data_IF_070379951678
#
_entry.id   IF_070379951678
#
_cell.length_a   1.000
_cell.length_b   1.000
_cell.length_c   1.000
_cell.angle_alpha   90.00
_cell.angle_beta   90.00
_cell.angle_gamma   90.00
#
_symmetry.space_group_name_H-M   'P 1'
#
loop_
_entity.id
_entity.type
_entity.pdbx_description
1 polymer ?
#
# COMPACT_ATOMS: atom_id res chain seq x y z
N UNK A 1 -30.61 -35.85 23.61
CA UNK A 1 -30.29 -35.43 22.38
C UNK A 1 -32.27 -34.96 22.00
N UNK A 2 -32.28 -35.87 21.28
CA UNK A 2 -33.50 -36.43 20.69
C UNK A 2 -34.87 -35.67 21.32
N UNK A 3 -35.11 -35.98 22.64
CA UNK A 3 -36.48 -35.43 23.94
C UNK A 3 -35.85 -34.22 23.39
N UNK A 4 -34.35 -33.44 23.68
CA UNK A 4 -34.45 -32.19 24.01
C UNK A 4 -34.73 -31.36 22.60
N UNK A 5 -34.26 -31.54 21.12
CA UNK A 5 -34.42 -30.63 20.06
C UNK A 5 -36.31 -31.27 19.48
N UNK A 6 -36.72 -32.17 19.95
CA UNK A 6 -38.03 -32.82 20.18
C UNK A 6 -38.93 -31.27 20.73
N UNK A 7 -38.59 -31.21 22.05
CA UNK A 7 -38.86 -29.81 22.92
C UNK A 7 -38.41 -28.58 21.88
N UNK A 8 -37.38 -28.42 21.74
CA UNK A 8 -36.94 -26.97 20.87
C UNK A 8 -37.61 -26.49 19.39
N UNK A 9 -38.05 -28.19 19.11
CA UNK A 9 -39.08 -27.86 17.70
C UNK A 9 -40.60 -27.21 18.04
N UNK A 10 -40.97 -28.65 18.88
CA UNK A 10 -42.30 -27.85 19.94
C UNK A 10 -42.63 -26.31 20.52
N UNK A 11 -41.81 -25.65 20.56
CA UNK A 11 -42.37 -24.34 21.33
C UNK A 11 -41.40 -23.33 20.30
N UNK A 12 -40.56 -23.42 19.37
CA UNK A 12 -40.02 -22.70 18.76
C UNK A 12 -40.50 -22.41 17.19
N UNK A 13 -41.40 -23.34 16.41
CA UNK A 13 -42.14 -23.03 14.71
C UNK A 13 -43.46 -22.55 15.33
N UNK A 14 -42.88 -21.32 14.97
CA UNK A 14 -44.52 -20.52 14.81
C UNK A 14 -44.96 -19.68 13.56
N UNK A 15 -45.84 -19.51 12.99
CA UNK A 15 -46.19 -19.34 11.83
C UNK A 15 -45.01 -17.49 11.08
N UNK A 16 -44.79 -17.02 12.24
CA UNK A 16 -43.94 -15.57 12.00
C UNK A 16 -42.99 -15.80 12.15
N UNK A 17 -42.46 -16.92 11.89
CA UNK A 17 -40.54 -17.31 12.02
C UNK A 17 -39.74 -18.18 11.16
N UNK A 18 -38.96 -17.17 10.28
CA UNK A 18 -38.55 -17.49 8.95
C UNK A 18 -37.48 -18.76 9.46
N UNK A 19 -37.41 -19.98 8.45
CA UNK A 19 -37.03 -21.30 8.40
C UNK A 19 -35.20 -21.18 8.65
N UNK A 20 -35.33 -20.34 8.17
CA UNK A 20 -33.66 -19.83 8.59
C UNK A 20 -33.11 -19.52 9.82
N UNK A 21 -34.45 -18.72 10.37
CA UNK A 21 -33.67 -18.32 12.24
C UNK A 21 -33.87 -19.57 12.51
N UNK A 22 -35.13 -20.39 13.21
CA UNK A 22 -35.07 -21.74 13.67
C UNK A 22 -33.83 -22.28 13.28
N UNK A 23 -33.06 -22.57 11.87
CA UNK A 23 -32.22 -23.61 11.96
C UNK A 23 -31.19 -22.93 12.10
N UNK A 24 -30.94 -21.87 12.61
CA UNK A 24 -29.40 -21.06 13.36
C UNK A 24 -29.67 -20.72 14.73
N UNK A 25 -30.91 -20.86 15.02
CA UNK A 25 -31.18 -21.24 16.70
C UNK A 25 -30.60 -22.14 17.36
N UNK A 26 -31.17 -23.61 16.60
CA UNK A 26 -31.44 -24.72 16.85
C UNK A 26 -30.35 -24.84 16.76
N UNK A 27 -29.57 -24.88 15.90
CA UNK A 27 -27.83 -24.81 15.57
C UNK A 27 -26.91 -24.53 16.46
N UNK A 28 -27.42 -23.36 17.65
CA UNK A 28 -26.85 -22.71 18.85
C UNK A 28 -27.64 -23.49 20.07
N UNK A 29 -29.00 -23.48 19.90
CA UNK A 29 -28.93 -24.76 21.24
C UNK A 29 -28.36 -26.28 21.59
N UNK A 30 -28.27 -26.88 19.84
CA UNK A 30 -27.83 -28.05 19.80
C UNK A 30 -26.38 -27.84 20.00
N UNK A 31 -25.62 -27.12 19.84
CA UNK A 31 -24.16 -26.55 20.59
C UNK A 31 -23.95 -26.82 21.80
N UNK A 32 -24.98 -25.31 22.43
CA UNK A 32 -25.10 -25.61 24.01
C UNK A 32 -25.29 -26.88 24.97
N UNK A 33 -26.13 -27.72 23.96
CA UNK A 33 -26.64 -28.75 24.63
C UNK A 33 -25.09 -29.58 24.70
N UNK A 34 -24.12 -29.99 23.76
CA UNK A 34 -23.28 -30.60 23.54
C UNK A 34 -22.26 -30.34 24.11
N UNK A 35 -22.21 -29.23 24.29
CA UNK A 35 -20.65 -28.48 25.35
C UNK A 35 -21.09 -28.86 26.46
N UNK A 36 -22.56 -29.16 27.26
CA UNK A 36 -22.89 -29.47 28.80
C UNK A 36 -22.99 -30.74 28.77
N UNK A 37 -23.27 -31.73 27.77
CA UNK A 37 -22.70 -33.01 27.88
C UNK A 37 -21.45 -33.45 27.86
N UNK A 38 -20.31 -32.70 26.90
CA UNK A 38 -19.25 -33.17 27.08
C UNK A 38 -18.07 -32.34 28.15
N UNK A 39 -18.83 -31.58 29.00
CA UNK A 39 -18.16 -30.84 29.78
C UNK A 39 -18.40 -32.17 31.27
N UNK A 40 -19.78 -32.04 31.11
CA UNK A 40 -20.08 -33.27 32.69
C UNK A 40 -19.36 -34.37 31.88
N UNK A 41 -19.14 -35.05 30.91
CA UNK A 41 -18.14 -36.37 30.30
C UNK A 41 -16.97 -36.20 30.97
N UNK A 42 -16.27 -35.03 30.33
CA UNK A 42 -14.95 -34.61 30.81
C UNK A 42 -14.20 -34.45 32.64
N UNK A 43 -15.50 -34.27 33.15
CA UNK A 43 -15.58 -34.23 34.77
C UNK A 43 -15.57 -35.26 35.13
N UNK A 44 -16.49 -36.28 35.01
CA UNK A 44 -16.38 -37.37 35.16
C UNK A 44 -15.02 -38.28 34.91
N UNK A 45 -14.76 -38.39 33.77
CA UNK A 45 -13.18 -38.62 33.40
C UNK A 45 -12.01 -38.39 34.33
N UNK A 46 -12.29 -37.00 34.48
CA UNK A 46 -11.08 -36.49 35.47
C UNK A 46 -11.37 -37.17 36.27
N UNK A 47 -12.62 -37.57 37.14
CA UNK A 47 -12.49 -37.90 38.65
C UNK A 47 -12.03 -39.09 38.57
N UNK A 48 -12.37 -39.97 37.60
CA UNK A 48 -11.86 -41.30 37.73
C UNK A 48 -10.54 -41.88 37.62
N UNK A 49 -10.03 -40.54 36.34
CA UNK A 49 -8.63 -40.81 36.86
C UNK A 49 -7.74 -40.72 37.88
N UNK A 50 -8.26 -39.10 38.39
CA UNK A 50 -7.54 -38.86 39.50
C UNK A 50 -7.74 -40.05 40.94
N UNK A 51 -9.39 -40.47 40.89
CA UNK A 51 -9.58 -41.87 41.65
C UNK A 51 -8.24 -43.36 41.52
N UNK A 52 -7.97 -43.09 40.51
CA UNK A 52 -7.20 -44.57 40.08
C UNK A 52 -5.74 -43.72 40.00
N UNK A 53 -4.99 -42.89 39.94
CA UNK A 53 -3.95 -42.27 40.29
C UNK A 53 -3.67 -42.36 42.23
N UNK A 54 -4.78 -41.48 42.93
CA UNK A 54 -4.98 -42.12 44.56
C UNK A 54 -5.08 -43.61 44.57
N UNK A 55 -5.65 -44.46 44.29
CA UNK A 55 -5.54 -45.61 44.23
C UNK A 55 -4.44 -46.39 44.49
N UNK A 56 -3.68 -46.49 43.12
CA UNK A 56 -2.31 -46.48 42.30
C UNK A 56 -1.15 -45.73 44.05
N UNK A 57 -0.98 -44.63 44.19
CA UNK A 57 -0.69 -44.39 45.42
C UNK A 57 -0.84 -44.73 46.72
N UNK A 58 -2.02 -45.22 47.21
CA UNK A 58 -2.39 -46.34 47.97
C UNK A 58 -1.54 -47.30 47.97
N UNK A 59 -1.88 -48.09 47.21
CA UNK A 59 -1.01 -49.90 47.17
C UNK A 59 0.77 -49.63 46.89
N UNK A 60 1.35 -48.18 46.74
CA UNK A 60 2.46 -48.60 46.77
C UNK A 60 2.93 -47.78 47.58
N UNK A 61 2.13 -47.53 48.79
CA UNK A 61 2.29 -47.50 50.03
C UNK A 61 2.60 -48.45 51.01
N UNK A 62 1.05 -49.12 50.38
CA UNK A 62 1.20 -50.07 51.11
C UNK A 62 2.51 -51.55 50.85
N UNK A 63 2.71 -51.23 49.79
CA UNK A 63 3.36 -52.23 48.96
C UNK A 63 5.23 -51.74 49.89
N UNK A 64 5.09 -50.34 49.94
CA UNK A 64 6.65 -49.95 50.70
C UNK A 64 6.68 -50.58 52.28
N UNK A 65 5.55 -51.07 53.08
CA UNK A 65 5.36 -51.35 53.89
C UNK A 65 5.36 -52.77 54.31
N UNK A 66 5.02 -54.05 53.59
CA UNK A 66 4.85 -54.65 53.60
C UNK A 66 5.43 -55.72 52.25
N UNK A 67 6.83 -55.82 52.17
CA UNK A 67 7.32 -56.06 50.65
C UNK A 67 7.33 -57.47 49.88
N UNK A 68 6.56 -58.09 50.62
CA UNK A 68 6.35 -59.61 49.97
C UNK A 68 5.35 -60.47 49.57
N UNK A 69 3.80 -59.66 49.45
CA UNK A 69 2.40 -59.55 49.29
C UNK A 69 2.43 -59.57 47.60
N UNK A 70 2.70 -60.69 46.79
CA UNK A 70 2.21 -60.90 45.64
C UNK A 70 0.81 -60.02 45.18
N UNK A 71 -0.20 -60.11 45.95
CA UNK A 71 -1.57 -60.26 45.78
C UNK A 71 -1.75 -58.45 45.26
N UNK A 72 -0.76 -57.50 45.80
CA UNK A 72 -1.24 -56.11 46.27
C UNK A 72 -0.18 -55.47 44.59
N UNK A 73 1.04 -56.33 44.83
CA UNK A 73 1.35 -56.27 43.23
C UNK A 73 1.03 -56.45 41.92
N UNK A 74 -0.11 -57.51 41.93
CA UNK A 74 -0.76 -58.03 40.86
C UNK A 74 -2.19 -56.99 40.78
N UNK A 75 -2.49 -56.28 41.30
CA UNK A 75 -3.85 -54.80 41.86
C UNK A 75 -2.70 -53.66 40.81
N UNK A 76 -1.46 -53.49 41.53
CA UNK A 76 -1.51 -52.26 40.70
C UNK A 76 -0.99 -52.24 39.20
N UNK A 77 -0.43 -53.67 38.87
CA UNK A 77 -0.44 -53.92 37.59
C UNK A 77 -1.79 -53.69 36.73
N UNK A 78 -2.93 -54.12 37.37
CA UNK A 78 -3.92 -53.96 36.77
C UNK A 78 -4.49 -52.38 36.63
N UNK A 79 -3.99 -52.04 37.75
CA UNK A 79 -4.39 -50.13 37.80
C UNK A 79 -3.24 -49.01 36.63
N UNK A 80 -2.25 -49.89 36.48
CA UNK A 80 -1.14 -49.45 35.54
C UNK A 80 -1.93 -50.08 34.30
N UNK A 81 -2.23 -50.82 34.06
CA UNK A 81 -2.65 -51.18 32.54
C UNK A 81 -4.08 -50.56 32.37
N UNK A 82 -5.18 -50.24 32.93
CA UNK A 82 -6.18 -49.29 32.94
C UNK A 82 -5.77 -47.77 32.82
N UNK A 83 -4.79 -47.30 33.51
CA UNK A 83 -4.63 -45.90 33.29
C UNK A 83 -3.58 -46.08 31.50
N UNK A 84 -2.71 -46.96 31.28
CA UNK A 84 -2.36 -46.72 29.62
C UNK A 84 -3.43 -47.18 28.79
N UNK A 85 -4.83 -47.60 29.12
CA UNK A 85 -5.60 -47.52 27.99
C UNK A 85 -6.21 -46.48 27.99
N UNK A 86 -6.33 -45.17 29.21
CA UNK A 86 -6.90 -44.11 28.82
C UNK A 86 -6.04 -43.08 28.20
N UNK A 87 -4.76 -43.17 28.45
CA UNK A 87 -3.82 -42.57 27.88
C UNK A 87 -3.71 -42.51 26.02
N UNK A 88 -3.97 -43.85 25.60
CA UNK A 88 -4.08 -44.46 24.27
C UNK A 88 -5.69 -43.46 23.47
N UNK A 89 -6.67 -43.75 24.51
CA UNK A 89 -7.67 -42.86 24.13
C UNK A 89 -7.62 -41.61 23.78
N UNK A 90 -6.69 -40.51 24.92
CA UNK A 90 -6.76 -39.22 24.57
C UNK A 90 -5.64 -39.11 23.56
N UNK A 91 -4.69 -39.86 23.45
CA UNK A 91 -3.44 -39.91 22.01
C UNK A 91 -4.57 -39.76 20.58
N UNK A 92 -5.49 -41.19 20.26
CA UNK A 92 -6.00 -41.27 19.19
C UNK A 92 -7.05 -40.14 18.97
N UNK A 93 -7.46 -39.24 20.33
CA UNK A 93 -8.42 -38.35 19.97
C UNK A 93 -7.85 -36.94 19.34
N UNK A 94 -6.64 -36.65 19.76
CA UNK A 94 -5.85 -35.40 19.52
C UNK A 94 -4.61 -35.65 18.09
N UNK A 95 -4.87 -37.39 18.15
CA UNK A 95 -4.52 -37.45 16.57
C UNK A 95 -6.17 -36.89 15.62
N UNK A 96 -7.12 -37.29 15.80
CA UNK A 96 -8.44 -37.07 14.98
C UNK A 96 -8.55 -35.34 15.17
N UNK A 97 -8.23 -34.67 16.12
CA UNK A 97 -8.20 -33.36 16.04
C UNK A 97 -7.69 -32.71 15.31
N UNK A 98 -5.88 -32.84 14.70
CA UNK A 98 -4.95 -32.62 14.18
C UNK A 98 -5.42 -33.13 12.64
N UNK A 99 -6.27 -34.43 12.68
CA UNK A 99 -6.35 -34.32 11.03
C UNK A 99 -7.29 -33.40 10.90
N UNK A 100 -8.38 -33.03 11.38
CA UNK A 100 -9.45 -32.47 11.39
C UNK A 100 -9.20 -31.16 10.97
N UNK A 101 -8.56 -30.14 11.41
CA UNK A 101 -7.85 -28.88 11.32
C UNK A 101 -6.62 -28.76 10.36
N UNK A 102 -6.11 -29.71 9.98
CA UNK A 102 -5.56 -29.59 8.62
C UNK A 102 -6.87 -29.77 7.29
N UNK A 103 -7.72 -30.59 7.38
CA UNK A 103 -8.49 -30.50 6.77
C UNK A 103 -9.46 -29.69 6.24
N UNK A 104 -9.69 -28.73 7.77
CA UNK A 104 -10.43 -27.22 7.38
C UNK A 104 -9.66 -26.38 6.90
N UNK A 105 -8.07 -26.07 7.26
CA UNK A 105 -7.28 -25.35 6.66
C UNK A 105 -6.65 -26.14 5.30
N UNK A 106 -7.05 -26.90 4.78
CA UNK A 106 -6.94 -27.23 3.48
C UNK A 106 -7.86 -26.74 2.35
N UNK A 107 -8.88 -26.48 2.93
CA UNK A 107 -10.38 -26.00 1.79
C UNK A 107 -10.07 -24.26 2.05
N UNK A 108 -9.62 -23.53 2.57
CA UNK A 108 -9.39 -22.03 2.39
C UNK A 108 -8.80 -21.43 1.44
N UNK A 109 -9.35 -21.37 0.36
CA UNK A 109 -8.41 -20.42 -0.58
C UNK A 109 -7.78 -19.03 -0.15
N UNK A 110 -7.43 -19.04 1.04
CA UNK A 110 -8.65 -18.06 1.80
C UNK A 110 -8.02 -16.75 2.52
N UNK A 111 -6.62 -16.63 2.08
CA UNK A 111 -6.53 -15.18 2.46
C UNK A 111 -5.16 -14.47 1.71
N UNK A 112 -3.90 -15.32 1.31
CA UNK A 112 -2.68 -14.85 0.27
C UNK A 112 -3.68 -14.52 -0.98
N UNK A 113 -4.63 -15.94 -1.36
CA UNK A 113 -5.28 -15.66 -2.73
C UNK A 113 -5.60 -14.44 -3.03
N UNK A 114 -7.05 -14.38 -1.91
CA UNK A 114 -7.76 -13.05 -2.14
C UNK A 114 -7.27 -11.83 -1.88
N UNK A 115 -5.76 -11.49 -0.79
CA UNK A 115 -5.16 -10.55 -0.64
C UNK A 115 -4.32 -10.02 -2.49
N UNK A 116 -3.88 -10.72 -2.84
CA UNK A 116 -2.80 -10.99 -4.14
C UNK A 116 -3.91 -10.85 -5.05
N UNK A 117 -5.06 -11.09 -5.12
CA UNK A 117 -6.00 -10.93 -6.32
C UNK A 117 -6.81 -9.54 -6.12
N UNK A 118 -6.33 -8.95 -4.83
CA UNK A 118 -7.68 -8.23 -4.37
C UNK A 118 -5.97 -6.79 -4.66
N UNK A 119 -4.58 -6.65 -4.67
CA UNK A 119 -4.01 -6.00 -4.97
C UNK A 119 -3.88 -6.15 -6.52
N UNK A 120 -4.12 -7.02 -7.42
CA UNK A 120 -4.03 -7.22 -8.84
C UNK A 120 -4.93 -6.16 -9.29
N UNK A 121 -6.44 -6.50 -8.23
CA UNK A 121 -7.16 -5.56 -8.99
C UNK A 121 -7.04 -3.71 -9.04
N UNK A 122 -6.53 -3.53 -7.62
CA UNK A 122 -6.09 -2.59 -7.34
C UNK A 122 -5.52 -2.12 -8.44
N UNK A 123 -4.23 -2.50 -9.07
CA UNK A 123 -2.98 -2.25 -9.85
C UNK A 123 -3.63 -2.17 -10.83
N UNK A 124 -4.57 -2.80 -11.94
CA UNK A 124 -5.54 -2.44 -13.04
C UNK A 124 -5.93 -1.31 -12.87
N UNK A 125 -6.79 -1.03 -11.97
CA UNK A 125 -7.85 0.78 -11.57
C UNK A 125 -6.85 1.67 -11.68
N UNK A 126 -5.48 1.37 -11.03
CA UNK A 126 -4.55 2.54 -11.02
C UNK A 126 -3.91 2.35 -12.49
N UNK A 127 -3.35 1.15 -13.17
CA UNK A 127 -3.26 1.68 -14.71
C UNK A 127 -4.23 2.40 -15.75
N UNK A 128 -6.05 2.19 -15.20
CA UNK A 128 -6.49 2.60 -15.71
C UNK A 128 -6.51 4.29 -15.57
N UNK A 129 -6.53 4.81 -14.66
CA UNK A 129 -5.99 5.85 -14.14
C UNK A 129 -4.70 6.33 -14.93
N UNK A 130 -4.09 5.71 -14.87
CA UNK A 130 -2.70 6.36 -15.55
C UNK A 130 -3.27 6.59 -16.84
N UNK A 131 -3.88 5.59 -18.08
CA UNK A 131 -4.29 5.82 -19.18
C UNK A 131 -5.53 6.88 -19.39
N UNK A 132 -5.91 7.26 -18.07
CA UNK A 132 -7.10 8.35 -18.70
C UNK A 132 -6.27 9.97 -17.85
N UNK A 133 -5.33 9.58 -17.31
CA UNK A 133 -4.33 10.79 -17.20
C UNK A 133 -3.17 11.07 -17.85
N UNK A 134 -3.11 10.12 -19.17
CA UNK A 134 -2.52 10.37 -20.15
C UNK A 134 -3.38 11.35 -21.13
N UNK A 135 -4.46 10.53 -21.40
CA UNK A 135 -5.50 11.05 -21.81
C UNK A 135 -6.13 12.53 -21.84
N UNK A 136 -5.90 13.28 -20.67
CA UNK A 136 -5.84 14.32 -20.56
C UNK A 136 -5.28 15.47 -21.06
N UNK A 137 -3.61 15.09 -20.93
CA UNK A 137 -2.32 15.65 -22.02
C UNK A 137 -2.71 15.86 -23.14
N UNK A 138 -2.99 14.54 -23.66
CA UNK A 138 -3.20 14.80 -25.22
C UNK A 138 -4.49 15.94 -25.14
N UNK A 139 -5.82 15.25 -24.64
CA UNK A 139 -6.78 16.15 -25.07
C UNK A 139 -6.85 17.76 -24.81
N UNK A 140 -6.22 18.08 -23.85
CA UNK A 140 -5.99 19.63 -23.07
C UNK A 140 -4.89 20.20 -24.33
N UNK A 141 -3.81 19.22 -25.28
CA UNK A 141 -2.92 19.88 -26.01
C UNK A 141 -3.79 20.09 -27.39
N UNK A 142 -5.02 19.22 -27.55
CA UNK A 142 -5.72 19.21 -28.77
C UNK A 142 -6.37 20.74 -28.94
N UNK A 143 -7.26 21.10 -27.95
CA UNK A 143 -8.09 21.69 -27.52
C UNK A 143 -7.02 23.30 -27.03
N UNK A 144 -5.88 23.20 -26.76
CA UNK A 144 -5.32 24.40 -27.13
C UNK A 144 -5.01 24.19 -28.82
N UNK A 145 -4.69 23.50 -29.00
CA UNK A 145 -4.47 23.28 -30.73
C UNK A 145 -5.26 24.09 -31.59
N UNK A 146 -6.96 23.50 -31.15
CA UNK A 146 -8.23 24.31 -31.53
C UNK A 146 -8.54 25.48 -31.62
N UNK A 147 -8.34 26.13 -30.04
CA UNK A 147 -8.36 27.62 -29.52
C UNK A 147 -7.69 28.36 -30.23
N UNK A 148 -6.07 28.21 -30.92
CA UNK A 148 -5.13 28.65 -31.55
C UNK A 148 -5.54 29.26 -32.85
N UNK A 149 -5.87 27.99 -33.26
CA UNK A 149 -6.58 28.18 -34.61
C UNK A 149 -7.83 28.73 -34.81
N UNK A 150 -8.38 29.17 -34.02
CA UNK A 150 -9.66 29.93 -34.27
C UNK A 150 -8.87 31.17 -33.56
N UNK A 151 -7.75 31.59 -32.61
CA UNK A 151 -7.32 32.78 -32.40
C UNK A 151 -6.46 33.33 -33.71
N UNK A 152 -6.19 32.81 -34.43
CA UNK A 152 -5.35 32.87 -35.47
C UNK A 152 -5.28 34.02 -36.53
N UNK A 153 -7.25 34.31 -36.78
CA UNK A 153 -7.66 34.89 -38.21
C UNK A 153 -7.34 36.28 -37.35
N UNK A 154 -7.20 36.60 -35.61
CA UNK A 154 -6.99 37.55 -35.35
C UNK A 154 -5.84 38.69 -35.68
N UNK A 155 -6.49 40.31 -35.90
CA UNK A 155 -5.27 40.80 -36.18
C UNK A 155 -4.15 41.33 -35.00
N UNK A 156 -3.80 40.45 -34.21
CA UNK A 156 -2.77 40.90 -33.01
C UNK A 156 -1.33 41.24 -33.33
N UNK A 157 -0.88 41.60 -32.59
CA UNK A 157 1.14 42.01 -32.47
C UNK A 157 1.12 40.47 -31.83
N UNK A 158 2.78 40.39 -32.30
CA UNK A 158 3.50 39.81 -31.49
C UNK A 158 3.62 39.44 -29.80
N UNK A 159 3.42 40.97 -29.46
CA UNK A 159 3.65 40.86 -28.17
C UNK A 159 1.89 40.89 -27.80
N UNK A 160 1.25 40.93 -27.79
CA UNK A 160 -0.29 40.47 -27.68
C UNK A 160 -0.70 39.38 -28.10
N UNK A 161 0.03 38.07 -29.14
CA UNK A 161 -0.79 36.80 -29.32
C UNK A 161 0.60 36.01 -27.71
N UNK A 162 1.75 36.70 -27.78
CA UNK A 162 2.65 36.28 -26.38
C UNK A 162 1.48 36.73 -25.09
N UNK A 163 1.19 37.81 -25.19
CA UNK A 163 0.13 37.89 -23.76
C UNK A 163 -0.93 37.11 -23.53
N UNK A 164 -1.86 36.76 -24.66
CA UNK A 164 -2.71 35.67 -24.79
C UNK A 164 -2.44 34.54 -24.49
N UNK A 165 -1.09 33.85 -25.12
CA UNK A 165 -0.29 32.53 -24.42
C UNK A 165 -0.55 32.45 -22.52
N UNK A 166 0.04 33.35 -22.50
CA UNK A 166 0.38 33.70 -21.26
C UNK A 166 -1.32 33.72 -20.41
N UNK A 167 -2.30 34.76 -20.91
CA UNK A 167 -3.06 34.87 -19.87
C UNK A 167 -4.37 33.42 -19.99
N UNK A 168 -4.47 33.00 -21.44
CA UNK A 168 -5.32 31.47 -21.04
C UNK A 168 -4.72 30.47 -21.48
N UNK A 169 -3.62 30.55 -22.25
CA UNK A 169 -3.09 28.48 -22.26
C UNK A 169 -2.04 28.34 -20.62
N UNK A 170 -1.55 28.85 -20.29
CA UNK A 170 -0.41 29.00 -19.16
C UNK A 170 -1.05 28.41 -18.20
N UNK A 171 -1.97 29.11 -17.87
CA UNK A 171 -2.96 28.71 -16.25
C UNK A 171 -3.50 26.96 -16.59
N UNK A 172 -4.05 27.01 -17.34
CA UNK A 172 -4.44 25.76 -17.98
C UNK A 172 -3.03 24.48 -18.04
N UNK A 173 -2.49 24.75 -18.44
CA UNK A 173 -1.16 24.15 -18.85
C UNK A 173 -0.47 23.90 -17.23
N UNK A 174 -0.58 24.75 -16.62
CA UNK A 174 0.19 24.74 -15.13
C UNK A 174 -0.66 24.16 -14.22
N UNK A 175 -2.32 24.38 -14.32
CA UNK A 175 -2.96 23.76 -13.22
C UNK A 175 -3.07 21.72 -13.65
N UNK A 176 -3.01 21.72 -14.83
CA UNK A 176 -2.84 19.96 -15.55
C UNK A 176 -1.16 19.50 -15.15
N UNK A 177 -0.21 20.29 -14.75
CA UNK A 177 1.13 19.95 -13.97
C UNK A 177 1.57 19.91 -12.85
N UNK A 178 0.50 21.07 -12.19
CA UNK A 178 -0.04 20.50 -10.85
C UNK A 178 -0.74 19.50 -10.13
N UNK A 179 -1.51 19.12 -11.13
CA UNK A 179 -2.38 18.70 -10.68
C UNK A 179 -2.06 16.52 -10.96
N UNK A 180 -1.43 16.96 -11.91
CA UNK A 180 -1.43 15.14 -12.32
C UNK A 180 0.46 15.09 -12.76
N UNK A 181 1.57 14.95 -11.86
CA UNK A 181 2.25 14.49 -12.13
C UNK A 181 2.81 13.16 -12.72
N UNK A 182 3.25 13.15 -13.58
CA UNK A 182 3.06 12.26 -14.78
C UNK A 182 4.51 12.67 -15.25
N UNK A 183 5.24 11.44 -16.10
CA UNK A 183 6.52 11.87 -16.65
C UNK A 183 5.86 12.05 -18.17
N UNK A 184 6.64 13.20 -18.79
CA UNK A 184 6.27 13.70 -19.93
C UNK A 184 7.67 13.42 -20.56
N UNK A 185 7.49 13.24 -22.00
CA UNK A 185 8.65 13.19 -22.68
C UNK A 185 9.17 14.39 -23.46
N UNK A 186 10.07 14.74 -23.89
CA UNK A 186 10.76 15.98 -24.57
C UNK A 186 9.77 16.30 -25.92
N UNK A 187 9.33 14.92 -26.11
CA UNK A 187 8.41 15.47 -27.43
C UNK A 187 7.48 15.85 -27.15
N UNK A 188 7.04 15.96 -26.16
CA UNK A 188 5.33 16.27 -25.99
C UNK A 188 5.46 18.15 -25.94
N UNK A 189 6.82 18.60 -24.93
CA UNK A 189 7.34 19.78 -25.21
C UNK A 189 7.58 20.63 -26.23
N UNK A 190 7.89 19.74 -27.20
CA UNK A 190 8.76 20.10 -28.44
C UNK A 190 7.54 20.39 -29.46
N UNK A 191 6.54 19.28 -29.32
CA UNK A 191 5.25 19.71 -30.13
C UNK A 191 4.18 20.98 -29.34
N UNK A 192 4.08 20.71 -28.16
CA UNK A 192 3.64 22.44 -27.97
C UNK A 192 4.32 23.53 -28.34
N UNK A 193 5.71 23.63 -28.12
CA UNK A 193 6.21 24.78 -28.79
C UNK A 193 6.03 24.80 -30.29
N UNK A 194 6.05 24.00 -30.66
CA UNK A 194 5.39 24.27 -32.04
C UNK A 194 4.34 24.31 -32.44
N UNK A 195 2.95 23.70 -31.91
CA UNK A 195 1.71 24.72 -31.89
C UNK A 195 1.96 26.37 -31.32
N UNK A 196 2.34 26.74 -30.51
CA UNK A 196 2.76 27.40 -30.03
C UNK A 196 3.42 28.74 -31.15
N UNK A 197 4.54 28.25 -31.44
CA UNK A 197 5.39 29.27 -32.48
C UNK A 197 4.25 29.31 -33.88
N UNK A 198 3.88 28.16 -34.27
CA UNK A 198 2.84 28.66 -35.60
C UNK A 198 1.73 29.76 -34.95
N UNK A 199 0.90 29.69 -34.06
CA UNK A 199 0.45 30.63 -33.73
C UNK A 199 1.27 32.07 -33.65
N UNK A 200 2.22 32.41 -33.05
CA UNK A 200 2.56 33.46 -32.67
C UNK A 200 3.14 34.03 -34.33
N UNK A 201 3.65 33.00 -35.10
CA UNK A 201 4.32 33.74 -36.33
C UNK A 201 3.26 33.26 -37.53
N UNK A 202 1.87 32.97 -37.15
CA UNK A 202 0.99 32.84 -37.50
C UNK A 202 1.44 32.15 -39.38
N UNK A 203 2.02 30.76 -38.77
CA UNK A 203 2.52 30.09 -39.81
C UNK A 203 4.06 30.58 -40.57
N UNK A 204 4.38 31.56 -40.39
CA UNK A 204 5.69 32.08 -41.29
C UNK A 204 6.59 31.31 -40.42
N UNK A 205 7.76 31.47 -40.85
CA UNK A 205 9.30 30.86 -40.25
C UNK A 205 9.00 31.58 -38.96
N UNK A 206 9.88 31.20 -37.82
CA UNK A 206 9.79 32.20 -36.64
C UNK A 206 11.17 33.29 -36.82
N UNK A 207 10.84 34.12 -36.50
CA UNK A 207 12.41 35.46 -37.12
C UNK A 207 13.46 35.37 -35.62
N UNK A 208 12.70 34.85 -34.87
CA UNK A 208 13.91 34.89 -33.16
C UNK A 208 14.03 33.51 -33.15
N UNK A 209 14.75 33.45 -32.32
CA UNK A 209 15.81 32.14 -31.46
C UNK A 209 14.28 32.24 -30.22
N UNK A 210 13.69 30.54 -30.20
CA UNK A 210 12.71 30.40 -29.34
C UNK A 210 13.57 30.57 -27.66
N UNK A 211 14.42 30.39 -27.19
CA UNK A 211 15.36 30.66 -26.15
C UNK A 211 15.62 32.25 -25.73
N UNK A 212 15.87 33.13 -26.76
CA UNK A 212 15.13 34.44 -26.59
C UNK A 212 14.26 35.01 -26.36
N UNK A 213 13.21 34.45 -27.30
CA UNK A 213 11.56 34.64 -27.20
C UNK A 213 11.33 34.44 -25.77
N UNK A 214 11.64 33.44 -25.00
CA UNK A 214 11.58 32.30 -23.69
C UNK A 214 12.20 33.17 -22.22
N UNK A 215 13.15 33.82 -22.77
CA UNK A 215 13.47 35.05 -21.88
C UNK A 215 13.03 36.41 -20.64
N UNK A 216 13.68 36.41 -20.11
CA UNK A 216 12.85 37.65 -19.13
C UNK A 216 12.99 38.77 -20.16
N UNK A 217 12.10 39.79 -19.68
CA UNK A 217 12.02 41.24 -19.87
C UNK A 217 13.08 41.83 -19.29
N UNK A 218 13.25 41.48 -18.32
CA UNK A 218 14.76 42.32 -17.98
C UNK A 218 15.69 42.19 -18.66
N UNK A 219 16.18 40.92 -19.24
CA UNK A 219 17.57 40.69 -20.70
C UNK A 219 17.06 40.32 -21.70
N UNK A 220 15.81 41.77 -22.10
CA UNK A 220 15.67 41.65 -23.57
C UNK A 220 15.38 40.93 -23.75
N UNK A 221 14.56 39.46 -23.55
CA UNK A 221 13.55 38.81 -24.01
C UNK A 221 11.85 39.35 -24.11
N UNK A 222 11.23 38.41 -24.71
CA UNK A 222 10.02 38.64 -24.88
C UNK A 222 9.00 37.87 -23.31
N UNK A 223 9.61 37.24 -22.54
CA UNK A 223 8.98 36.25 -21.75
C UNK A 223 7.96 35.36 -21.98
N UNK A 224 8.08 34.74 -23.29
CA UNK A 224 6.87 34.06 -23.34
C UNK A 224 7.53 32.17 -22.53
N UNK A 225 6.18 31.78 -21.97
CA UNK A 225 6.64 30.49 -20.88
C UNK A 225 7.42 29.27 -21.98
N UNK A 226 8.13 28.78 -20.82
CA UNK A 226 8.86 27.61 -21.14
C UNK A 226 8.34 26.39 -20.42
N UNK A 227 7.27 26.25 -21.06
CA UNK A 227 6.62 24.41 -20.58
C UNK A 227 7.69 23.38 -19.58
N UNK A 228 8.82 23.58 -20.37
CA UNK A 228 9.82 21.95 -19.42
C UNK A 228 9.86 23.19 -18.32
N UNK A 229 10.26 24.26 -17.93
CA UNK A 229 10.61 24.82 -16.99
C UNK A 229 9.36 24.65 -15.80
N UNK A 230 8.21 24.87 -16.30
CA UNK A 230 7.31 24.87 -15.64
C UNK A 230 6.89 23.80 -15.09
N UNK A 231 6.54 22.77 -15.94
CA UNK A 231 6.64 21.11 -15.56
C UNK A 231 7.75 20.95 -14.33
N UNK A 232 9.09 20.94 -14.37
CA UNK A 232 9.86 20.32 -13.76
C UNK A 232 9.57 21.78 -12.20
N UNK A 233 9.05 22.66 -12.45
CA UNK A 233 9.00 23.70 -11.23
C UNK A 233 7.78 22.83 -10.28
N UNK A 234 6.61 22.47 -11.00
CA UNK A 234 5.31 22.33 -10.52
C UNK A 234 5.98 20.72 -9.75
N UNK A 235 6.63 19.88 -10.19
CA UNK A 235 7.19 18.35 -10.16
C UNK A 235 7.75 19.05 -8.52
N UNK A 236 8.61 19.64 -8.39
CA UNK A 236 9.43 19.99 -7.29
C UNK A 236 8.76 20.81 -6.04
N UNK A 237 7.39 21.18 -6.20
CA UNK A 237 6.46 21.94 -5.69
C UNK A 237 5.78 20.34 -4.75
N UNK A 238 5.66 19.21 -5.54
CA UNK A 238 5.69 17.83 -5.62
C UNK A 238 5.91 17.24 -4.19
N UNK A 239 7.55 17.39 -4.95
CA UNK A 239 8.57 16.66 -4.48
C UNK A 239 8.81 17.28 -2.92
N UNK A 240 8.45 18.40 -2.59
CA UNK A 240 8.69 19.41 -1.29
C UNK A 240 7.31 18.58 -0.78
N UNK A 241 6.14 18.93 -1.22
CA UNK A 241 5.27 18.37 0.01
C UNK A 241 5.03 17.16 0.08
N UNK A 242 5.73 16.00 -0.67
CA UNK A 242 6.11 14.82 -0.42
C UNK A 242 6.95 14.61 1.08
N UNK A 243 8.35 15.42 0.87
CA UNK A 243 9.03 15.68 1.66
C UNK A 243 8.86 16.10 3.42
N UNK A 244 8.34 16.99 2.93
CA UNK A 244 7.21 17.60 4.25
C UNK A 244 6.18 16.76 5.18
N UNK A 245 6.11 15.40 4.52
CA UNK A 245 4.99 14.77 5.28
C UNK A 245 3.70 15.14 5.86
N UNK A 246 3.59 16.12 5.67
CA UNK A 246 2.02 17.25 6.84
C UNK A 246 0.67 16.49 5.93
N UNK A 247 0.94 16.06 4.63
CA UNK A 247 -0.32 15.69 4.38
C UNK A 247 -1.13 14.42 4.37
N UNK A 248 -1.32 13.61 4.94
CA UNK A 248 -1.91 12.46 5.08
C UNK A 248 -2.65 11.81 3.89
N UNK A 249 -3.53 12.35 3.39
CA UNK A 249 -4.08 11.73 2.06
C UNK A 249 -2.97 11.55 1.29
N UNK A 250 -2.27 12.24 0.96
CA UNK A 250 -0.38 11.92 0.33
C UNK A 250 0.20 10.33 0.72
N UNK A 251 0.16 10.74 1.88
CA UNK A 251 0.86 9.31 2.52
C UNK A 251 -0.16 7.68 2.05
N UNK A 252 -1.18 8.16 2.18
CA UNK A 252 -2.61 6.94 2.09
C UNK A 252 -1.99 6.79 0.38
N UNK A 253 -1.31 6.99 -0.51
CA UNK A 253 -1.30 7.29 -2.17
C UNK A 253 0.10 6.32 -2.37
N UNK A 254 0.73 6.72 -1.50
CA UNK A 254 1.96 5.84 -1.13
C UNK A 254 2.23 4.33 -0.95
N UNK A 255 0.71 3.81 -0.04
CA UNK A 255 0.65 2.77 0.61
C UNK A 255 1.32 2.42 1.66
N UNK A 256 0.46 2.17 2.64
CA UNK A 256 1.52 2.06 4.11
C UNK A 256 1.99 0.97 4.20
N UNK A 257 2.42 0.30 3.26
CA UNK A 257 2.81 -1.10 2.83
C UNK A 257 5.02 -1.14 3.03
N UNK A 258 5.54 0.16 2.49
CA UNK A 258 6.56 0.43 2.41
C UNK A 258 7.41 0.36 3.38
N UNK A 259 8.55 -1.02 3.50
CA UNK A 259 9.28 -1.31 4.35
C UNK A 259 10.26 -0.38 4.98
N UNK A 260 10.57 0.79 3.72
CA UNK A 260 11.33 2.22 4.12
C UNK A 260 10.31 3.15 3.19
N UNK A 261 10.38 4.38 4.45
CA UNK A 261 9.36 5.50 3.33
C UNK A 261 10.05 6.32 2.18
N UNK A 262 9.74 6.72 1.19
CA UNK A 262 10.68 7.54 0.17
C UNK A 262 11.58 8.21 0.12
N UNK A 263 11.23 8.96 1.48
CA UNK A 263 12.35 9.83 1.69
C UNK A 263 13.79 9.03 2.35
N UNK A 264 13.64 8.04 2.85
CA UNK A 264 14.78 7.42 3.03
C UNK A 264 15.89 6.93 1.64
N UNK A 265 14.73 7.05 0.21
CA UNK A 265 15.47 6.57 -0.84
C UNK A 265 16.52 7.90 -1.32
N UNK A 266 16.03 8.89 -1.09
CA UNK A 266 16.40 10.32 -1.57
C UNK A 266 17.78 10.50 -0.60
N UNK A 267 17.72 9.93 0.58
CA UNK A 267 19.09 9.85 0.98
C UNK A 267 20.52 8.73 0.81
N UNK A 268 19.85 7.31 0.86
CA UNK A 268 20.57 6.23 0.64
C UNK A 268 20.88 6.06 -1.15
N UNK A 269 21.61 6.98 -1.31
CA UNK A 269 22.44 7.06 -3.16
C UNK A 269 22.55 5.31 -2.90
N UNK A 270 22.33 4.51 -3.76
CA UNK A 270 22.72 3.31 -4.63
C UNK A 270 22.49 2.00 -4.13
N UNK A 271 21.17 1.34 -3.66
CA UNK A 271 20.73 0.30 -3.61
C UNK A 271 19.82 -0.24 -4.54
N UNK A 272 20.24 -1.68 -4.85
CA UNK A 272 19.43 -2.53 -6.15
C UNK A 272 17.88 -3.05 -5.95
N UNK A 273 17.55 -2.47 -4.57
CA UNK A 273 15.91 -2.75 -4.01
C UNK A 273 15.03 -1.59 -4.90
N UNK A 274 15.52 -0.80 -5.99
CA UNK A 274 15.20 0.26 -6.91
C UNK A 274 13.93 -0.64 -7.55
N UNK A 275 13.83 -1.80 -7.85
CA UNK A 275 13.36 -2.05 -8.81
C UNK A 275 11.26 -2.13 -8.54
N UNK A 276 11.41 -1.77 -7.11
CA UNK A 276 9.91 -1.40 -6.86
C UNK A 276 8.74 0.20 -6.97
N UNK A 277 9.95 0.63 -6.46
CA UNK A 277 10.13 2.31 -6.76
C UNK A 277 9.78 2.80 -7.78
N UNK A 278 10.89 2.42 -8.60
CA UNK A 278 10.24 2.89 -10.67
C UNK A 278 9.17 1.70 -11.25
N UNK A 279 8.49 0.86 -10.31
CA UNK A 279 7.17 1.07 -11.19
C UNK A 279 6.29 1.87 -10.88
N UNK A 280 6.18 2.70 -9.99
CA UNK A 280 4.70 3.44 -9.62
C UNK A 280 5.51 4.76 -10.67
N UNK A 281 4.68 5.68 -11.20
CA UNK A 281 4.63 5.87 -12.67
C UNK A 281 4.82 7.30 -12.03
N UNK A 282 4.18 8.24 -11.04
CA UNK A 282 4.43 9.49 -10.67
C UNK A 282 5.59 9.62 -9.57
N UNK A 283 5.92 8.48 -9.03
CA UNK A 283 6.79 8.29 -8.00
C UNK A 283 8.39 8.28 -8.91
N UNK A 284 8.18 7.47 -10.26
CA UNK A 284 8.93 7.51 -11.47
C UNK A 284 9.23 8.80 -11.79
N UNK A 285 8.60 9.58 -12.21
CA UNK A 285 8.70 10.61 -12.58
C UNK A 285 9.09 12.00 -11.94
N UNK A 286 8.55 12.14 -10.68
CA UNK A 286 9.07 12.90 -9.49
C UNK A 286 10.69 12.29 -8.97
N UNK A 287 10.98 11.02 -9.20
CA UNK A 287 12.51 10.98 -8.87
C UNK A 287 13.84 11.19 -10.12
N UNK A 288 12.97 11.07 -10.98
CA UNK A 288 13.69 11.55 -12.21
C UNK A 288 14.37 13.12 -12.79
N UNK A 289 13.10 13.52 -12.28
CA UNK A 289 13.26 15.46 -12.10
C UNK A 289 14.10 15.71 -10.89
N UNK A 290 13.82 15.40 -10.11
CA UNK A 290 14.94 15.43 -8.70
C UNK A 290 16.14 15.10 -9.27
N UNK A 291 16.56 13.83 -9.64
CA UNK A 291 18.11 13.05 -10.07
C UNK A 291 18.07 14.75 -11.18
N UNK A 292 17.29 15.01 -11.93
CA UNK A 292 17.90 16.02 -12.67
C UNK A 292 18.23 17.66 -12.46
N UNK A 293 17.50 17.73 -11.61
CA UNK A 293 17.44 19.13 -11.12
C UNK A 293 18.06 19.29 -9.73
N UNK A 294 18.12 18.29 -8.60
CA UNK A 294 18.74 18.16 -7.42
C UNK A 294 20.14 18.06 -7.47
N UNK A 295 20.73 16.56 -8.47
CA UNK A 295 22.21 17.00 -8.57
C UNK A 295 22.84 18.11 -8.82
N UNK A 296 21.95 18.96 -9.84
CA UNK A 296 22.32 20.54 -10.23
C UNK A 296 22.27 21.29 -9.36
N UNK A 297 21.60 21.24 -8.63
CA UNK A 297 21.58 22.35 -7.24
C UNK A 297 22.15 21.73 -6.20
N UNK A 298 22.44 20.75 -5.68
CA UNK A 298 23.24 20.67 -5.08
C UNK A 298 24.75 20.78 -5.21
N UNK A 299 25.35 20.23 -6.72
CA UNK A 299 26.34 20.76 -7.42
C UNK A 299 26.92 21.80 -6.97
N UNK A 300 25.58 23.29 -7.60
CA UNK A 300 25.87 24.51 -7.34
C UNK A 300 25.73 24.74 -6.28
N UNK A 301 25.27 24.66 -4.90
CA UNK A 301 24.96 24.88 -3.54
C UNK A 301 26.60 24.06 -2.89
N UNK A 302 27.21 23.35 -4.11
CA UNK A 302 28.57 22.85 -3.47
C UNK A 302 29.46 23.70 -3.87
N UNK A 303 29.51 23.78 -5.10
CA UNK A 303 30.36 25.16 -5.96
C UNK A 303 30.79 26.37 -5.28
N UNK A 304 29.06 27.50 -4.48
CA UNK A 304 29.01 28.26 -4.15
C UNK A 304 29.79 28.30 -2.54
N UNK A 305 29.51 26.94 -1.67
CA UNK A 305 30.39 26.59 -0.38
C UNK A 305 31.47 26.73 -0.37
N UNK A 306 31.99 25.86 -1.86
CA UNK A 306 33.72 26.19 -2.38
C UNK A 306 34.33 27.24 -2.31
N UNK A 307 33.48 28.30 -3.46
CA UNK A 307 33.90 29.58 -3.72
C UNK A 307 33.84 30.67 -1.98
N UNK A 308 32.92 30.35 -1.54
CA UNK A 308 33.00 30.89 -0.05
C UNK A 308 33.48 30.95 1.33
N UNK A 309 33.93 29.20 0.56
CA UNK A 309 35.49 28.99 1.85
C UNK A 309 36.99 29.87 1.26
N UNK A 310 36.90 30.05 -0.55
CA UNK A 310 38.16 30.16 -0.72
C UNK A 310 38.16 31.90 -0.74
N UNK A 311 37.42 32.18 -0.37
CA UNK A 311 37.22 33.60 0.03
C UNK A 311 37.47 33.84 1.03
N UNK A 312 36.61 33.21 2.37
CA UNK A 312 37.59 33.58 4.43
C UNK A 312 38.94 33.13 3.88
N UNK A 313 39.57 32.26 3.07
CA UNK A 313 41.00 31.47 3.52
C UNK A 313 42.22 33.23 2.79
N UNK A 314 41.40 34.02 1.71
CA UNK A 314 41.82 35.25 1.28
C UNK A 314 41.99 36.42 1.90
N UNK A 315 41.78 36.64 3.70
CA UNK A 315 41.60 37.31 3.95
C UNK A 315 43.25 37.37 4.73
N UNK A 316 44.03 38.45 4.43
CA UNK A 316 45.59 38.87 4.88
C UNK A 316 45.41 38.88 6.27
N UNK A 317 46.41 38.01 6.87
CA UNK A 317 46.18 38.26 8.23
C UNK A 317 47.59 39.34 8.32
N UNK A 318 47.03 40.46 8.84
CA UNK A 318 47.95 41.43 9.40
C UNK A 318 48.25 41.43 10.55
N UNK A 319 49.00 41.08 10.70
CA UNK A 319 50.06 40.79 12.29
C UNK A 319 50.26 41.87 12.89
N UNK A 320 50.22 42.44 14.08
CA UNK A 320 50.37 43.49 15.05
C UNK A 320 52.10 43.33 15.39
#
# INVERSE_FOLDING_TARGET
>A
MEKELAFFFSENKKEDTSMQNVWDTMKAYARGLIIDYTTKKNIRKRQTIKALEDDHKKLEKELQNMPQKKDIKLKMDIIKHKMGQVEKEELAQKIRNAKQNYFEDANKPGRLLAYKLRKEKESGKILQLIDDQKNNYIKLKQQIASDLKKWENLQLSLISRISTIKMNILPRILNLFQTIPIRLGKDYFEELNKIVLKYIWQGKKARIKLKLLQDARTRGGFGLPNWELYYQAANLMWAKEWITLRKTKLLTLEGHDLLLRWHAFLWYEGTKSQGYFRRHYIQESLWLNWEKECVKMIEKELFFLKENKKQQTSIPNYGT
#
